data_IF_997785965693
#
_entry.id   IF_997785965693
#
_cell.length_a   1.000
_cell.length_b   1.000
_cell.length_c   1.000
_cell.angle_alpha   90.00
_cell.angle_beta   90.00
_cell.angle_gamma   90.00
#
_symmetry.space_group_name_H-M   'P 1'
#
loop_
_entity.id
_entity.type
_entity.pdbx_description
1 polymer ?
#
# COMPACT_ATOMS: atom_id res chain seq x y z
N UNK A 1 -25.36 57.00 -41.81
CA UNK A 1 -24.72 57.88 -40.64
C UNK A 1 -24.76 57.62 -39.57
N UNK A 2 -23.97 57.20 -38.91
CA UNK A 2 -23.72 57.16 -37.50
C UNK A 2 -24.28 55.57 -36.89
N UNK A 3 -23.54 55.35 -35.95
CA UNK A 3 -22.49 55.39 -35.28
C UNK A 3 -22.15 54.16 -34.46
N UNK A 4 -21.13 53.66 -34.13
CA UNK A 4 -20.60 52.18 -33.24
C UNK A 4 -20.00 53.28 -32.17
N UNK A 5 -20.16 52.41 -30.96
CA UNK A 5 -19.34 52.40 -29.69
C UNK A 5 -19.30 51.24 -29.00
N UNK A 6 -19.42 50.52 -28.21
CA UNK A 6 -17.65 50.83 -27.88
C UNK A 6 -17.40 50.24 -26.32
N UNK A 7 -16.79 49.21 -26.04
CA UNK A 7 -16.05 48.72 -24.36
C UNK A 7 -18.03 47.71 -23.88
N UNK A 8 -17.02 46.60 -23.40
CA UNK A 8 -15.67 46.17 -22.81
C UNK A 8 -15.89 45.51 -21.52
N UNK A 9 -15.18 44.44 -22.22
CA UNK A 9 -14.32 43.95 -20.74
C UNK A 9 -15.03 42.55 -20.00
N UNK A 10 -14.16 41.61 -19.56
CA UNK A 10 -14.09 41.03 -18.70
C UNK A 10 -15.32 39.57 -18.82
N UNK A 11 -14.60 38.15 -19.30
CA UNK A 11 -15.18 37.02 -18.60
C UNK A 11 -13.83 36.36 -18.21
N UNK A 12 -13.36 36.42 -17.48
CA UNK A 12 -12.61 35.22 -16.34
C UNK A 12 -12.50 33.72 -16.90
N UNK A 13 -10.82 34.59 -17.13
CA UNK A 13 -10.14 32.98 -17.20
C UNK A 13 -10.46 32.38 -16.06
N UNK A 14 -10.79 30.85 -15.49
CA UNK A 14 -10.96 30.39 -14.31
C UNK A 14 -10.66 28.78 -14.86
N UNK A 15 -10.04 28.34 -14.37
CA UNK A 15 -9.28 27.00 -13.70
C UNK A 15 -9.63 26.14 -13.99
N UNK A 16 -8.69 25.46 -15.29
CA UNK A 16 -8.67 23.71 -15.39
C UNK A 16 -8.57 23.46 -13.90
N UNK A 17 -9.54 22.85 -13.51
CA UNK A 17 -10.05 22.13 -12.38
C UNK A 17 -9.04 20.78 -12.66
N UNK A 18 -7.94 20.13 -12.07
CA UNK A 18 -7.50 19.12 -12.32
C UNK A 18 -7.95 18.57 -11.42
N UNK A 19 -9.32 17.63 -11.85
CA UNK A 19 -9.49 16.58 -11.24
C UNK A 19 -8.07 16.16 -10.66
N UNK A 20 -7.95 16.00 -9.32
CA UNK A 20 -6.80 14.81 -8.73
C UNK A 20 -7.28 13.68 -8.84
N UNK A 21 -7.01 12.49 -9.86
CA UNK A 21 -7.37 11.47 -10.16
C UNK A 21 -7.35 10.59 -8.89
N UNK A 22 -7.74 10.53 -8.40
CA UNK A 22 -8.04 9.70 -6.85
C UNK A 22 -7.39 8.47 -7.24
N UNK A 23 -5.95 8.14 -7.06
CA UNK A 23 -5.09 7.28 -7.58
C UNK A 23 -6.37 5.60 -7.25
N UNK A 24 -6.25 5.19 -8.26
CA UNK A 24 -7.24 3.72 -8.67
C UNK A 24 -6.21 2.80 -7.45
N UNK A 25 -7.46 2.15 -6.61
CA UNK A 25 -6.41 1.32 -5.84
C UNK A 25 -5.51 0.01 -7.13
N UNK A 26 -4.46 -0.22 -5.91
CA UNK A 26 -3.83 -1.00 -6.90
C UNK A 26 -4.49 -2.61 -7.60
N UNK A 27 -4.52 -2.49 -8.76
CA UNK A 27 -5.72 -3.49 -9.42
C UNK A 27 -4.50 -5.15 -9.21
N UNK A 28 -4.86 -6.43 -8.39
CA UNK A 28 -3.90 -7.47 -7.71
C UNK A 28 -4.45 -7.99 -9.21
N UNK A 29 -5.74 -8.17 -9.61
CA UNK A 29 -6.57 -9.43 -10.38
C UNK A 29 -5.68 -9.93 -11.15
N UNK A 30 -4.42 -9.34 -11.54
CA UNK A 30 -3.76 -10.02 -13.21
C UNK A 30 -2.52 -10.29 -12.42
N UNK A 31 -1.91 -9.77 -11.24
CA UNK A 31 -1.13 -9.52 -10.60
C UNK A 31 -0.38 -11.92 -10.34
N UNK A 32 0.74 -12.17 -10.64
CA UNK A 32 0.89 -14.05 -10.12
C UNK A 32 1.14 -13.95 -8.59
N UNK A 33 0.55 -14.93 -8.14
CA UNK A 33 0.59 -15.36 -6.86
C UNK A 33 -0.37 -14.42 -6.22
N UNK A 34 -1.64 -13.81 -6.77
CA UNK A 34 -2.51 -12.94 -5.78
C UNK A 34 -4.13 -14.52 -5.56
N UNK A 35 -3.83 -15.26 -6.10
CA UNK A 35 -4.81 -16.32 -6.31
C UNK A 35 -4.15 -17.48 -4.69
N UNK A 36 -3.05 -16.77 -4.35
CA UNK A 36 -2.45 -17.54 -3.11
C UNK A 36 -2.78 -16.44 -2.04
N UNK A 37 -3.27 -15.50 -1.78
CA UNK A 37 -3.73 -14.69 -1.00
C UNK A 37 -5.09 -14.39 -0.62
N UNK A 38 -5.08 -14.72 0.73
CA UNK A 38 -6.33 -14.73 1.63
C UNK A 38 -6.97 -12.72 1.02
N UNK A 39 -8.22 -12.87 1.32
CA UNK A 39 -9.16 -11.73 1.22
C UNK A 39 -8.08 -10.40 2.11
N UNK A 40 -7.87 -11.08 3.34
CA UNK A 40 -7.22 -9.90 4.04
C UNK A 40 -6.10 -9.53 3.25
N UNK A 41 -5.04 -10.32 3.20
CA UNK A 41 -4.01 -10.28 2.42
C UNK A 41 -4.00 -9.23 0.83
N UNK A 42 -4.83 -9.76 0.37
CA UNK A 42 -5.29 -9.04 -0.69
C UNK A 42 -5.91 -7.26 -0.64
N UNK A 43 -6.13 -7.37 0.70
CA UNK A 43 -6.45 -5.76 0.97
C UNK A 43 -4.94 -5.21 1.55
N UNK A 44 -4.87 -5.89 2.09
CA UNK A 44 -2.99 -5.40 2.31
C UNK A 44 -2.18 -4.83 1.17
N UNK A 45 -2.11 -5.92 0.26
CA UNK A 45 -1.35 -5.76 -0.95
C UNK A 45 -2.07 -4.27 -1.68
N UNK A 46 -3.53 -4.50 -1.69
CA UNK A 46 -4.24 -3.15 -2.61
C UNK A 46 -3.85 -1.79 -1.51
N UNK A 47 -4.20 -1.76 -0.38
CA UNK A 47 -3.89 -0.68 0.13
C UNK A 47 -2.15 -0.15 0.25
N UNK A 48 -1.50 -1.08 0.67
CA UNK A 48 0.43 -0.87 0.66
C UNK A 48 0.83 -0.60 -0.58
N UNK A 49 -0.37 -0.62 -1.70
CA UNK A 49 0.17 -0.45 -3.27
C UNK A 49 1.51 -1.82 -2.96
N UNK A 50 1.51 -3.24 -2.62
CA UNK A 50 2.38 -4.50 -2.09
C UNK A 50 2.14 -4.85 -3.67
N UNK A 51 3.08 -5.66 -4.30
CA UNK A 51 2.75 -6.57 -5.09
C UNK A 51 3.09 -8.14 -4.52
N UNK A 52 1.74 -9.33 -5.36
CA UNK A 52 2.10 -10.14 -4.37
C UNK A 52 3.20 -10.77 -4.01
N UNK A 53 3.67 -11.10 -5.28
CA UNK A 53 5.02 -11.44 -5.11
C UNK A 53 6.14 -11.27 -4.09
N UNK A 54 6.28 -10.13 -3.71
CA UNK A 54 7.11 -9.14 -2.61
C UNK A 54 6.39 -9.76 -1.50
N UNK A 55 4.86 -9.81 -0.73
CA UNK A 55 4.46 -9.63 -0.06
C UNK A 55 4.84 -11.27 0.47
N UNK A 56 4.27 -12.04 -0.28
CA UNK A 56 4.79 -13.51 -0.67
C UNK A 56 5.96 -14.11 0.27
N UNK A 57 7.50 -13.02 -0.46
CA UNK A 57 8.21 -12.79 0.19
C UNK A 57 8.50 -12.73 1.65
N UNK A 58 8.14 -11.38 1.89
CA UNK A 58 8.34 -10.90 3.34
C UNK A 58 7.36 -12.34 3.99
N UNK A 59 6.06 -12.87 3.98
CA UNK A 59 5.59 -13.46 5.08
C UNK A 59 6.42 -15.05 4.92
N UNK A 60 6.64 -15.46 4.06
CA UNK A 60 7.99 -16.30 3.68
C UNK A 60 9.31 -16.17 4.62
N UNK A 61 9.72 -15.24 4.37
CA UNK A 61 10.83 -14.89 5.28
C UNK A 61 10.33 -14.49 6.93
N UNK A 62 9.36 -13.82 7.13
CA UNK A 62 8.88 -13.97 8.69
C UNK A 62 8.13 -15.37 8.84
N UNK A 63 7.50 -15.78 8.90
CA UNK A 63 7.38 -17.16 9.13
C UNK A 63 8.63 -18.43 9.32
N UNK A 64 9.18 -18.31 8.07
CA UNK A 64 11.01 -18.84 8.65
C UNK A 64 11.07 -18.50 9.71
N UNK A 65 11.65 -17.26 9.73
CA UNK A 65 12.28 -16.61 11.15
C UNK A 65 11.48 -17.32 12.56
N UNK A 66 10.07 -16.89 12.64
CA UNK A 66 9.83 -17.15 13.50
C UNK A 66 9.71 -18.89 13.56
N UNK A 67 9.57 -19.84 12.81
CA UNK A 67 9.80 -20.91 12.68
C UNK A 67 10.97 -21.81 13.45
N UNK A 68 11.79 -20.61 12.79
CA UNK A 68 13.46 -20.58 14.28
C UNK A 68 13.35 -20.37 15.43
N UNK A 69 12.29 -20.26 15.92
CA UNK A 69 11.78 -19.73 17.21
C UNK A 69 12.86 -18.35 17.46
N UNK A 70 12.85 -17.89 16.39
CA UNK A 70 13.40 -16.42 16.80
C UNK A 70 12.26 -15.00 16.93
N UNK A 71 12.48 -14.23 18.12
CA UNK A 71 11.30 -13.69 18.23
C UNK A 71 11.83 -12.23 17.31
N UNK A 72 10.22 -12.36 16.47
CA UNK A 72 10.29 -11.03 15.23
C UNK A 72 9.57 -10.17 16.17
N UNK A 73 10.74 -8.71 16.03
CA UNK A 73 10.64 -7.77 16.51
C UNK A 73 9.82 -6.54 15.50
N UNK A 74 8.86 -5.65 16.27
CA UNK A 74 8.61 -4.85 15.24
C UNK A 74 9.75 -3.95 14.64
N UNK A 75 10.54 -3.67 15.51
CA UNK A 75 11.74 -2.86 14.74
C UNK A 75 12.64 -3.72 14.11
N UNK A 76 13.43 -4.65 13.52
CA UNK A 76 13.76 -5.51 13.03
C UNK A 76 13.16 -5.91 11.58
N UNK A 77 11.83 -6.29 12.20
CA UNK A 77 10.97 -6.30 10.48
C UNK A 77 10.78 -5.11 9.86
N UNK A 78 11.07 -3.83 10.02
CA UNK A 78 11.29 -2.16 9.82
C UNK A 78 12.50 -2.08 9.15
N UNK A 79 13.50 -2.94 9.13
CA UNK A 79 15.05 -2.72 8.74
C UNK A 79 15.17 -3.99 7.74
N UNK A 80 14.59 -5.15 8.10
CA UNK A 80 14.49 -6.46 7.45
C UNK A 80 14.55 -6.77 6.08
N UNK A 81 13.60 -5.80 5.45
CA UNK A 81 13.26 -5.72 4.28
C UNK A 81 13.50 -4.22 3.53
N UNK A 82 13.72 -4.54 1.77
CA UNK A 82 14.38 -3.42 1.37
C UNK A 82 12.91 -2.74 0.67
N UNK A 83 11.91 -2.75 1.53
CA UNK A 83 10.55 -1.92 0.90
C UNK A 83 9.88 -1.26 2.23
N UNK A 84 9.10 -0.12 2.20
CA UNK A 84 8.38 0.74 2.68
C UNK A 84 8.47 -0.23 4.41
N UNK A 85 8.79 0.67 5.14
CA UNK A 85 9.01 0.09 7.15
C UNK A 85 7.36 -0.50 7.26
N UNK A 86 6.55 0.68 7.24
CA UNK A 86 5.46 0.72 6.99
C UNK A 86 4.19 -0.77 6.40
N UNK A 87 5.06 -0.68 5.45
CA UNK A 87 4.15 -1.95 4.62
C UNK A 87 4.87 -3.31 5.36
N UNK A 88 6.08 -3.59 5.96
CA UNK A 88 6.53 -4.71 6.06
C UNK A 88 6.14 -5.34 7.99
N UNK A 89 5.51 -3.83 8.37
CA UNK A 89 5.45 -3.92 9.90
C UNK A 89 3.81 -4.25 9.64
N UNK A 90 2.75 -3.85 8.77
CA UNK A 90 1.13 -4.19 8.05
C UNK A 90 1.45 -6.03 7.76
N UNK A 91 2.31 -6.15 6.83
CA UNK A 91 1.99 -7.77 6.73
C UNK A 91 2.97 -8.59 8.22
N UNK A 92 3.49 -7.79 8.70
CA UNK A 92 3.50 -8.79 10.18
C UNK A 92 2.54 -8.54 11.17
N UNK A 93 2.15 -7.22 11.35
CA UNK A 93 0.62 -7.89 12.00
C UNK A 93 -0.62 -8.47 11.57
N UNK A 94 -0.21 -8.81 10.36
CA UNK A 94 -1.44 -9.54 10.08
C UNK A 94 -0.99 -10.99 10.18
N UNK A 95 0.34 -11.83 10.10
CA UNK A 95 0.77 -12.80 10.50
C UNK A 95 0.98 -13.13 11.87
N UNK A 96 0.84 -11.77 12.97
CA UNK A 96 0.45 -11.98 14.10
C UNK A 96 -1.11 -12.24 14.65
N UNK A 97 -1.70 -11.55 13.73
CA UNK A 97 -2.77 -11.90 13.98
C UNK A 97 -3.84 -13.35 13.37
N UNK A 98 -2.90 -14.14 12.64
CA UNK A 98 -3.17 -15.10 12.40
C UNK A 98 -2.58 -16.29 13.10
N UNK A 99 -1.89 -15.79 14.28
CA UNK A 99 -0.59 -17.21 14.81
C UNK A 99 0.23 -17.72 13.82
N UNK A 100 0.83 -17.10 12.70
CA UNK A 100 2.05 -17.62 12.02
C UNK A 100 2.76 -16.85 12.29
N UNK A 101 3.29 -16.22 13.53
CA UNK A 101 4.51 -15.62 13.89
C UNK A 101 4.33 -15.58 14.98
N UNK A 102 5.45 -15.24 16.02
CA UNK A 102 4.98 -15.05 17.31
C UNK A 102 5.77 -13.21 17.45
N UNK A 103 5.19 -12.48 18.53
CA UNK A 103 5.59 -11.62 18.83
C UNK A 103 6.90 -11.71 19.90
N UNK A 104 8.18 -11.14 19.16
CA UNK A 104 8.99 -11.15 20.77
C UNK A 104 8.82 -10.32 21.56
N UNK A 105 8.24 -9.31 22.12
CA UNK A 105 7.60 -8.66 23.53
C UNK A 105 7.59 -10.30 24.09
N UNK A 106 7.56 -11.00 24.59
CA UNK A 106 7.85 -11.73 25.79
C UNK A 106 7.94 -10.40 26.88
N UNK A 107 7.08 -10.42 28.04
CA UNK A 107 6.79 -8.79 29.04
C UNK A 107 8.07 -9.11 29.82
#
# INVERSE_FOLDING_TARGET
SGGGSGGGGGMVGLSGGGRKKVPLPLDLTQLPGVELLSRREQDVCTNSRLLPVHYLSIKEALMRASACGEPLKRADVRVMFKVEPVKAVRVYELLLSNGWVQDGGGG
#
